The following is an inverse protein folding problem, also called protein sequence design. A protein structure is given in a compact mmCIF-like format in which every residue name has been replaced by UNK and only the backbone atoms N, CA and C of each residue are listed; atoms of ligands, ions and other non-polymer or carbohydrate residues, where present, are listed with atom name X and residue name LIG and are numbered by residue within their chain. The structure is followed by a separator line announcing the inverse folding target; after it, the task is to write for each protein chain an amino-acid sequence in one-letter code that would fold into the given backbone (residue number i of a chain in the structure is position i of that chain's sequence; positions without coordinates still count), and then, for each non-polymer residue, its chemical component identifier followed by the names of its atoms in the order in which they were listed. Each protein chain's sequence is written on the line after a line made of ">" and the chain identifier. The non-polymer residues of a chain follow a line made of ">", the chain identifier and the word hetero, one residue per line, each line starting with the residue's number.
data_IF_750344922549
#
_entry.id   IF_750344922549
#
_cell.length_a   1.000
_cell.length_b   1.000
_cell.length_c   1.000
_cell.angle_alpha   90.00
_cell.angle_beta   90.00
_cell.angle_gamma   90.00
#
_symmetry.space_group_name_H-M   'P 1'
#
loop_
_entity.id
_entity.type
_entity.pdbx_description
1 polymer ?
#
# COMPACT_ATOMS: atom_id res chain seq x y z
N UNK A 1 -24.67 16.04 3.42
CA UNK A 1 -23.93 15.93 3.68
C UNK A 1 -23.58 14.89 2.97
N UNK A 2 -23.25 14.85 3.45
CA UNK A 2 -22.57 14.15 3.31
C UNK A 2 -21.78 13.16 3.41
N UNK A 3 -21.45 12.51 3.81
CA UNK A 3 -20.53 12.29 4.26
C UNK A 3 -20.41 11.57 3.58
N UNK A 4 -19.21 11.27 3.87
CA UNK A 4 -19.18 11.00 3.66
C UNK A 4 -17.57 11.82 3.43
N UNK A 5 -18.02 11.89 3.77
CA UNK A 5 -17.27 12.06 4.26
C UNK A 5 -16.36 11.49 5.05
N UNK A 6 -16.90 10.13 5.21
CA UNK A 6 -15.77 9.51 5.11
C UNK A 6 -15.68 9.05 4.40
N UNK A 7 -14.94 8.94 4.39
CA UNK A 7 -13.80 9.05 3.59
C UNK A 7 -13.57 7.40 3.43
N UNK A 8 -14.14 7.67 2.08
CA UNK A 8 -13.83 6.60 0.52
C UNK A 8 -12.25 6.66 0.71
N UNK A 9 -11.39 5.23 0.88
CA UNK A 9 -9.69 5.33 0.94
C UNK A 9 -9.48 6.11 -0.57
N UNK A 10 -8.22 6.43 0.03
CA UNK A 10 -7.75 7.66 -0.88
C UNK A 10 -6.69 6.62 -2.02
N UNK A 11 -6.92 6.29 -3.78
CA UNK A 11 -5.90 6.09 -4.16
C UNK A 11 -4.98 6.76 -4.46
N UNK A 12 -3.09 6.43 -3.92
CA UNK A 12 -2.09 7.13 -4.31
C UNK A 12 -1.47 6.38 -5.35
N UNK A 13 -1.28 7.40 -6.29
CA UNK A 13 -0.31 7.09 -7.25
C UNK A 13 0.97 6.86 -6.95
N UNK A 14 1.17 5.23 -6.79
CA UNK A 14 2.86 4.65 -6.87
C UNK A 14 3.51 5.71 -6.94
N UNK A 15 3.91 6.37 -8.40
CA UNK A 15 4.53 7.03 -9.18
C UNK A 15 4.95 8.39 -8.49
N UNK A 16 4.18 8.97 -7.43
CA UNK A 16 4.23 10.23 -7.34
C UNK A 16 5.08 10.27 -5.74
N UNK A 17 5.55 8.58 -5.72
CA UNK A 17 5.89 8.50 -3.87
C UNK A 17 8.00 8.19 -4.01
N UNK A 18 8.58 8.55 -3.54
CA UNK A 18 10.10 8.49 -3.70
C UNK A 18 10.09 6.66 -3.68
N UNK A 19 11.15 6.10 -4.39
CA UNK A 19 11.28 4.88 -4.20
C UNK A 19 10.98 4.46 -2.45
N UNK A 20 12.37 5.40 -1.44
CA UNK A 20 12.21 4.98 -0.44
C UNK A 20 10.81 5.29 0.29
N UNK A 21 10.35 5.80 -0.02
CA UNK A 21 8.56 6.33 0.57
C UNK A 21 7.74 4.66 -0.22
N UNK A 22 7.80 4.61 -1.00
CA UNK A 22 6.86 3.22 -1.55
C UNK A 22 7.71 2.24 -0.57
N UNK A 23 8.97 1.86 -0.93
CA UNK A 23 9.33 1.03 -0.29
C UNK A 23 8.72 0.92 1.25
N UNK A 24 8.56 1.51 2.06
CA UNK A 24 8.60 1.87 3.50
C UNK A 24 6.89 1.43 3.69
N UNK A 25 6.34 1.72 2.87
CA UNK A 25 4.76 1.72 2.78
C UNK A 25 4.51 0.22 2.33
N UNK A 26 5.04 -0.34 1.68
CA UNK A 26 4.99 -1.62 1.55
C UNK A 26 5.41 -2.51 2.55
N UNK A 27 6.93 -2.07 3.03
CA UNK A 27 7.29 -3.25 4.02
C UNK A 27 6.23 -2.80 5.17
N UNK A 28 5.32 -1.69 5.67
CA UNK A 28 4.70 -1.92 6.84
C UNK A 28 3.50 -2.85 6.20
N UNK A 29 3.11 -2.46 5.39
CA UNK A 29 1.84 -3.47 4.44
C UNK A 29 1.92 -5.19 4.98
N UNK A 30 3.65 -5.40 4.87
CA UNK A 30 3.50 -6.84 4.25
C UNK A 30 3.99 -7.67 5.68
N UNK A 31 5.02 -6.21 6.63
CA UNK A 31 5.43 -7.12 8.12
C UNK A 31 3.87 -7.16 9.23
N UNK A 32 2.84 -6.00 8.69
CA UNK A 32 1.55 -6.27 9.72
C UNK A 32 0.90 -7.29 9.39
N UNK A 33 1.17 -8.12 8.32
CA UNK A 33 0.80 -9.87 8.37
C UNK A 33 1.03 -10.61 10.00
N UNK A 34 2.41 -10.43 9.67
CA UNK A 34 2.96 -10.95 10.38
C UNK A 34 3.78 -12.24 9.77
N UNK A 35 4.09 -11.57 9.11
CA UNK A 35 4.75 -12.49 7.75
C UNK A 35 6.43 -12.78 8.20
N UNK A 36 6.73 -13.66 7.87
CA UNK A 36 8.02 -14.09 8.51
C UNK A 36 9.04 -13.48 7.87
N UNK A 37 10.32 -12.68 8.96
CA UNK A 37 11.42 -12.36 8.71
C UNK A 37 11.86 -12.52 7.49
N UNK A 38 12.42 -13.87 7.04
CA UNK A 38 13.02 -14.69 5.94
C UNK A 38 12.61 -13.89 4.85
N UNK A 39 10.97 -13.83 4.66
CA UNK A 39 10.34 -13.90 3.32
C UNK A 39 9.98 -12.10 3.11
N UNK A 40 10.20 -11.24 3.94
CA UNK A 40 9.73 -10.04 3.81
C UNK A 40 10.37 -9.71 2.57
N UNK A 41 11.32 -9.34 1.94
CA UNK A 41 12.08 -8.93 0.98
C UNK A 41 11.33 -9.43 -0.03
N UNK A 42 11.39 -10.82 -0.22
CA UNK A 42 10.80 -11.16 -0.85
C UNK A 42 9.30 -10.78 -1.71
N UNK A 43 8.15 -10.40 -0.28
CA UNK A 43 6.75 -10.07 -0.30
C UNK A 43 7.51 -8.75 -0.86
N UNK A 44 8.03 -8.01 -0.57
CA UNK A 44 8.52 -6.37 -0.91
C UNK A 44 8.36 -6.23 -2.31
N UNK A 45 9.23 -7.01 -2.76
CA UNK A 45 9.46 -7.10 -4.24
C UNK A 45 8.18 -7.44 -5.17
N UNK A 46 7.74 -8.70 -5.08
CA UNK A 46 6.32 -8.69 -5.67
C UNK A 46 5.52 -7.85 -5.80
N UNK A 47 4.96 -7.14 -4.06
CA UNK A 47 4.19 -6.02 -4.30
C UNK A 47 4.41 -5.14 -5.12
N UNK A 48 5.24 -4.37 -4.88
CA UNK A 48 5.94 -3.13 -5.69
C UNK A 48 6.30 -3.82 -7.39
N UNK A 49 6.40 -4.82 -7.84
CA UNK A 49 5.94 -5.12 -9.19
C UNK A 49 4.67 -5.30 -9.35
N UNK A 50 3.55 -5.59 -8.66
CA UNK A 50 2.24 -5.28 -9.04
C UNK A 50 1.69 -4.31 -9.00
N UNK A 51 2.54 -3.57 -8.37
CA UNK A 51 1.56 -2.22 -8.27
C UNK A 51 2.31 -1.41 -9.70
N UNK A 52 3.53 -1.68 -10.15
CA UNK A 52 4.11 -1.00 -11.28
C UNK A 52 3.74 -1.86 -12.37
N UNK A 53 2.82 -2.80 -12.55
CA UNK A 53 1.89 -3.51 -13.54
C UNK A 53 0.32 -3.59 -13.32
N UNK A 54 0.33 -2.82 -12.75
CA UNK A 54 -1.27 -2.53 -12.42
C UNK A 54 -2.18 -3.38 -11.84
N UNK A 55 -1.62 -4.67 -11.14
CA UNK A 55 -2.36 -5.47 -11.30
C UNK A 55 -2.96 -5.21 -9.56
N UNK A 56 -2.18 -4.72 -8.97
CA UNK A 56 -2.60 -3.78 -7.24
C UNK A 56 -2.93 -1.73 -7.23
N UNK A 57 -3.24 -1.58 -6.34
CA UNK A 57 -3.34 -0.17 -6.13
C UNK A 57 -3.23 0.18 -4.76
N UNK A 58 -2.56 1.59 -4.60
CA UNK A 58 -2.33 1.74 -3.35
C UNK A 58 -3.24 2.72 -2.78
N UNK A 59 -3.67 2.38 -1.53
CA UNK A 59 -5.05 3.18 -1.04
C UNK A 59 -4.86 3.84 0.09
N UNK A 60 -4.95 4.75 0.64
CA UNK A 60 -4.63 5.24 1.86
C UNK A 60 -6.33 5.64 2.60
N UNK A 61 -6.32 4.98 4.13
CA UNK A 61 -7.50 5.41 4.72
C UNK A 61 -6.94 6.31 5.68
N UNK A 62 -7.71 7.61 5.70
CA UNK A 62 -7.54 8.36 6.85
C UNK A 62 -8.11 8.18 8.02
N UNK A 63 -9.03 7.05 7.88
CA UNK A 63 -9.56 6.94 9.44
C UNK A 63 -8.87 6.37 10.14
N UNK A 64 -8.03 5.30 9.31
CA UNK A 64 -6.94 4.61 10.38
C UNK A 64 -5.67 4.99 9.87
N UNK A 65 -4.98 5.63 8.94
CA UNK A 65 -4.08 6.89 8.93
C UNK A 65 -3.25 5.62 8.36
N UNK A 66 -3.78 4.73 7.69
CA UNK A 66 -3.06 3.74 6.88
C UNK A 66 -2.90 2.88 5.81
N UNK A 67 -2.02 2.52 4.71
CA UNK A 67 -1.74 2.33 3.08
C UNK A 67 -2.49 0.90 3.68
N UNK A 68 -3.03 0.52 2.42
CA UNK A 68 -3.34 -0.92 2.25
C UNK A 68 -3.44 -1.02 0.61
N UNK A 69 -3.30 -2.04 0.09
CA UNK A 69 -2.88 -2.59 -1.13
C UNK A 69 -4.07 -3.73 -1.44
N UNK A 70 -4.33 -3.06 -2.59
CA UNK A 70 -5.88 -3.87 -2.95
C UNK A 70 -5.45 -4.22 -4.40
N UNK A 71 -6.28 -5.57 -4.80
CA UNK A 71 -6.20 -5.80 -6.25
C UNK A 71 -7.40 -4.48 -6.74
N UNK A 72 -6.46 -4.49 -8.12
CA UNK A 72 -6.98 -3.14 -8.98
C UNK A 72 -8.10 -3.75 -9.81
#
# INVERSE_FOLDING_TARGET
>A
MRPFAYAAPMLIPYAQLSPAALRAMVEEFVTRDGTDHSLVERRIEKVLQQLRTGRVELHFDRKTERCNIVPA
#
